data_IF_805932173793
#
_entry.id   IF_805932173793
#
_cell.length_a   1.000
_cell.length_b   1.000
_cell.length_c   1.000
_cell.angle_alpha   90.00
_cell.angle_beta   90.00
_cell.angle_gamma   90.00
#
_symmetry.space_group_name_H-M   'P 1'
#
loop_
_entity.id
_entity.type
_entity.pdbx_description
1 polymer ?
#
# COMPACT_ATOMS: atom_id res chain seq x y z
N UNK A 1 1.22 25.85 17.24
CA UNK A 1 1.89 24.43 17.18
C UNK A 1 1.20 23.58 18.29
N UNK A 2 0.67 22.22 17.85
CA UNK A 2 -0.27 21.34 18.63
C UNK A 2 0.73 20.61 19.59
N UNK A 3 0.77 20.90 20.80
CA UNK A 3 1.43 20.58 21.79
C UNK A 3 1.24 18.75 21.79
N UNK A 4 1.83 17.98 21.58
CA UNK A 4 1.61 16.32 22.15
C UNK A 4 1.97 16.58 23.77
N UNK A 5 1.19 16.06 24.24
CA UNK A 5 0.92 15.44 25.75
C UNK A 5 0.63 14.09 25.83
N UNK A 6 1.04 13.13 26.88
CA UNK A 6 0.29 12.31 27.51
C UNK A 6 -0.89 12.24 28.07
N UNK A 7 -2.13 11.19 27.12
CA UNK A 7 -3.16 10.70 27.50
C UNK A 7 -3.81 10.77 29.05
N UNK A 8 -4.17 11.51 29.45
CA UNK A 8 -5.00 11.14 30.89
C UNK A 8 -6.27 10.03 30.79
N UNK A 9 -6.93 9.92 32.02
CA UNK A 9 -8.26 9.22 32.42
C UNK A 9 -9.10 9.76 31.48
N UNK A 10 -9.70 11.20 31.18
CA UNK A 10 -10.82 11.50 30.36
C UNK A 10 -10.46 10.76 28.82
N UNK A 11 -8.84 11.47 28.35
CA UNK A 11 -8.64 11.08 26.93
C UNK A 11 -9.04 9.69 26.79
N UNK A 12 -8.96 8.58 27.84
CA UNK A 12 -8.73 7.47 27.40
C UNK A 12 -10.14 6.77 27.62
N UNK A 13 -11.19 7.48 28.32
CA UNK A 13 -12.97 7.66 28.54
C UNK A 13 -13.25 8.25 27.07
N UNK A 14 -12.75 9.23 26.63
CA UNK A 14 -13.47 9.80 25.76
C UNK A 14 -12.81 8.95 24.04
N UNK A 15 -11.65 8.62 23.83
CA UNK A 15 -11.55 7.40 23.30
C UNK A 15 -12.55 6.05 23.31
N UNK A 16 -12.26 4.98 24.20
CA UNK A 16 -13.49 4.28 24.31
C UNK A 16 -14.99 4.49 24.37
N UNK A 17 -15.45 5.50 25.12
CA UNK A 17 -16.77 6.19 24.62
C UNK A 17 -17.24 7.19 24.34
N UNK A 18 -16.69 7.07 23.15
CA UNK A 18 -17.30 8.38 21.99
C UNK A 18 -18.95 9.20 22.22
N UNK A 19 -19.19 10.28 22.29
CA UNK A 19 -20.70 11.02 22.72
C UNK A 19 -21.42 10.18 21.65
N UNK A 20 -20.59 10.60 20.31
CA UNK A 20 -21.37 10.57 19.24
C UNK A 20 -21.36 8.63 18.46
N UNK A 21 -22.06 8.32 17.66
CA UNK A 21 -22.12 6.72 17.54
C UNK A 21 -21.33 7.01 15.82
N UNK A 22 -20.34 6.18 15.38
CA UNK A 22 -20.46 5.98 14.44
C UNK A 22 -21.46 5.68 13.42
N UNK A 23 -20.64 6.28 11.94
CA UNK A 23 -21.86 5.76 11.07
C UNK A 23 -21.63 4.80 10.39
N UNK A 24 -20.96 4.11 8.89
CA UNK A 24 -20.46 2.71 8.69
C UNK A 24 -18.62 2.83 9.13
N UNK A 25 -18.13 1.42 9.43
CA UNK A 25 -16.80 1.65 9.05
C UNK A 25 -17.00 -0.46 9.01
N UNK A 26 -15.46 -0.48 8.64
CA UNK A 26 -15.29 -1.95 8.03
C UNK A 26 -14.84 -2.64 9.50
N UNK A 27 -15.47 -3.94 9.24
CA UNK A 27 -15.71 -5.29 10.13
C UNK A 27 -14.66 -6.39 9.51
N UNK A 28 -13.95 -5.97 8.38
CA UNK A 28 -13.74 -7.40 7.69
C UNK A 28 -12.28 -7.56 8.62
N UNK A 29 -11.98 -8.73 8.16
CA UNK A 29 -11.30 -9.91 8.48
C UNK A 29 -9.89 -9.99 7.99
N UNK A 30 -9.14 -9.93 8.89
CA UNK A 30 -7.67 -9.65 8.29
C UNK A 30 -6.84 -11.17 8.09
N UNK A 31 -6.13 -11.23 7.61
CA UNK A 31 -5.26 -12.29 6.95
C UNK A 31 -4.51 -12.80 8.11
N UNK A 32 -4.53 -13.83 9.19
CA UNK A 32 -3.56 -14.30 10.04
C UNK A 32 -1.96 -14.50 9.54
N UNK A 33 -1.15 -13.79 9.79
CA UNK A 33 -0.04 -13.33 9.37
C UNK A 33 1.11 -12.89 10.08
N UNK A 34 2.38 -13.30 10.57
CA UNK A 34 2.92 -12.81 12.11
C UNK A 34 4.00 -12.12 11.32
N UNK A 35 4.39 -12.28 10.10
CA UNK A 35 5.10 -11.14 9.38
C UNK A 35 4.91 -9.97 9.06
N UNK A 36 3.44 -10.05 8.87
CA UNK A 36 2.57 -8.40 9.12
C UNK A 36 2.06 -8.08 10.21
N UNK A 37 2.39 -9.08 11.32
CA UNK A 37 2.01 -8.50 12.56
C UNK A 37 0.12 -8.45 12.52
N UNK A 38 -1.07 -9.33 12.47
CA UNK A 38 -2.31 -9.71 12.18
C UNK A 38 -2.50 -11.43 12.45
N UNK A 39 -2.68 -10.87 13.46
CA UNK A 39 -3.29 -11.98 14.59
C UNK A 39 -4.71 -12.92 14.17
N UNK A 40 -4.58 -14.04 15.00
CA UNK A 40 -6.04 -14.73 14.53
C UNK A 40 -7.29 -13.41 14.31
N UNK A 41 -8.46 -13.89 13.66
CA UNK A 41 -9.63 -13.19 14.06
C UNK A 41 -9.84 -11.67 14.32
N UNK A 42 -8.27 -11.20 13.76
CA UNK A 42 -8.08 -9.58 13.80
C UNK A 42 -9.07 -9.32 12.71
N UNK A 43 -9.83 -7.99 13.14
CA UNK A 43 -10.59 -7.15 12.32
C UNK A 43 -9.89 -5.57 11.93
N UNK A 44 -9.85 -5.10 10.97
CA UNK A 44 -9.37 -3.72 9.74
C UNK A 44 -9.54 -2.74 11.33
N UNK A 45 -11.10 -2.73 12.00
CA UNK A 45 -11.57 -2.24 12.94
C UNK A 45 -10.46 -1.72 14.17
N UNK A 46 -9.92 -3.15 14.39
CA UNK A 46 -9.21 -3.30 15.71
C UNK A 46 -7.73 -2.89 16.09
N UNK A 47 -7.50 -1.98 14.47
CA UNK A 47 -6.52 -0.85 14.56
C UNK A 47 -6.55 0.79 14.64
N UNK A 48 -7.68 0.77 14.88
CA UNK A 48 -8.32 2.45 15.25
C UNK A 48 -8.88 2.01 16.96
N UNK A 49 -8.80 2.92 17.64
CA UNK A 49 -9.68 3.69 18.73
C UNK A 49 -11.18 3.78 18.60
N UNK A 50 -12.10 3.91 19.09
CA UNK A 50 -13.25 3.74 18.87
C UNK A 50 -13.93 5.42 18.42
N UNK A 51 -12.81 6.35 18.99
CA UNK A 51 -13.15 7.66 18.75
C UNK A 51 -12.75 7.75 17.15
N UNK A 52 -11.16 7.33 16.81
CA UNK A 52 -10.79 7.49 15.73
C UNK A 52 -12.04 6.94 14.86
N UNK A 53 -12.24 5.46 14.94
CA UNK A 53 -13.29 5.01 14.03
C UNK A 53 -14.66 6.06 13.74
N UNK A 54 -15.44 6.75 15.16
CA UNK A 54 -15.85 7.90 14.76
C UNK A 54 -15.96 9.04 13.74
N UNK A 55 -14.55 9.61 14.13
CA UNK A 55 -14.11 10.96 13.33
C UNK A 55 -13.87 9.73 11.38
N UNK A 56 -13.39 8.54 11.35
CA UNK A 56 -13.24 8.55 10.24
C UNK A 56 -14.98 7.91 9.49
N UNK A 57 -15.51 7.38 9.90
CA UNK A 57 -17.00 7.20 9.55
C UNK A 57 -17.56 8.30 9.23
N UNK A 58 -17.47 9.35 9.94
CA UNK A 58 -18.03 10.97 9.51
C UNK A 58 -17.49 11.26 8.50
N UNK A 59 -16.35 11.83 7.94
CA UNK A 59 -15.64 11.84 7.40
C UNK A 59 -15.75 11.22 5.93
N UNK A 60 -15.63 9.99 6.09
CA UNK A 60 -16.21 9.09 4.77
C UNK A 60 -17.80 8.89 4.51
N UNK A 61 -18.65 9.61 5.67
CA UNK A 61 -19.70 9.53 5.01
C UNK A 61 -20.46 10.93 4.02
N UNK A 62 -19.78 12.20 5.14
CA UNK A 62 -19.61 13.16 4.11
C UNK A 62 -19.35 13.15 2.39
N UNK A 63 -18.09 12.32 2.51
CA UNK A 63 -17.36 12.14 1.31
C UNK A 63 -18.35 11.87 0.17
N UNK A 64 -19.36 10.55 0.41
CA UNK A 64 -19.93 9.45 -0.55
C UNK A 64 -21.40 10.51 -0.77
N UNK A 65 -21.56 11.97 -0.13
CA UNK A 65 -22.74 12.79 -0.45
C UNK A 65 -22.35 13.61 -1.44
N UNK A 66 -20.90 13.58 -1.66
CA UNK A 66 -20.40 14.58 -2.92
C UNK A 66 -20.79 14.35 -4.06
N UNK A 67 -21.60 15.23 -4.63
CA UNK A 67 -22.28 14.92 -6.27
C UNK A 67 -21.20 14.66 -7.44
N UNK A 68 -20.73 15.47 -7.38
CA UNK A 68 -19.24 15.27 -8.38
C UNK A 68 -18.46 14.33 -8.41
N UNK A 69 -18.57 13.09 -9.25
CA UNK A 69 -17.51 12.02 -8.95
C UNK A 69 -15.90 12.58 -9.33
N UNK A 70 -15.28 13.37 -9.59
CA UNK A 70 -14.25 13.67 -9.93
C UNK A 70 -13.50 14.01 -8.46
N UNK A 71 -14.04 14.96 -7.98
CA UNK A 71 -14.50 15.49 -6.44
C UNK A 71 -14.30 14.50 -5.87
N UNK A 72 -15.29 13.34 -5.75
CA UNK A 72 -15.15 12.22 -4.64
C UNK A 72 -14.16 11.35 -4.65
N UNK A 73 -13.93 10.93 -5.78
CA UNK A 73 -12.86 10.41 -5.60
C UNK A 73 -11.48 10.65 -5.38
N UNK A 74 -10.82 12.21 -5.55
CA UNK A 74 -10.20 12.60 -5.35
C UNK A 74 -9.90 13.21 -3.44
N UNK A 75 -11.18 12.95 -2.87
CA UNK A 75 -11.81 13.15 -1.81
C UNK A 75 -11.60 11.60 -1.10
N UNK A 76 -11.94 10.84 -1.91
CA UNK A 76 -11.56 9.04 -1.47
C UNK A 76 -10.13 9.14 -1.27
N UNK A 77 -8.80 9.10 -2.50
CA UNK A 77 -7.42 9.35 -2.45
C UNK A 77 -7.20 10.19 -1.22
N UNK A 78 -7.46 11.23 -0.41
CA UNK A 78 -7.36 12.10 0.23
C UNK A 78 -7.62 11.02 1.60
N UNK A 79 -8.58 10.66 1.73
CA UNK A 79 -8.88 9.88 3.23
C UNK A 79 -8.01 8.21 2.98
N UNK A 80 -8.20 7.97 2.14
CA UNK A 80 -6.53 6.73 2.49
C UNK A 80 -6.01 7.37 2.62
N UNK A 81 -5.16 8.73 2.32
CA UNK A 81 -3.79 8.70 2.74
C UNK A 81 -3.90 9.21 4.24
N UNK A 82 -5.15 9.61 5.14
CA UNK A 82 -5.38 10.12 6.66
C UNK A 82 -5.34 8.82 7.15
N UNK A 83 -6.15 7.40 6.64
CA UNK A 83 -6.78 5.87 7.92
C UNK A 83 -5.10 5.77 8.33
N UNK A 84 -3.95 5.39 7.88
CA UNK A 84 -2.67 5.18 8.92
C UNK A 84 -2.43 5.89 9.10
N UNK A 85 -2.84 7.59 9.55
CA UNK A 85 -2.18 8.46 10.52
C UNK A 85 -3.20 8.17 11.54
N UNK A 86 -4.17 8.10 11.47
CA UNK A 86 -5.53 7.95 12.20
C UNK A 86 -5.79 6.61 13.05
N UNK A 87 -4.69 5.62 12.72
CA UNK A 87 -4.80 4.58 13.73
C UNK A 87 -3.89 4.32 14.44
N UNK A 88 -4.12 2.86 15.19
CA UNK A 88 -2.77 2.78 16.56
C UNK A 88 -1.44 2.39 16.22
N UNK A 89 -1.09 2.27 14.58
CA UNK A 89 -0.26 1.94 13.77
C UNK A 89 0.80 3.34 14.36
N UNK A 90 0.76 4.45 14.75
CA UNK A 90 1.50 5.47 14.83
C UNK A 90 2.19 5.28 16.08
N UNK A 91 3.22 5.30 16.07
CA UNK A 91 4.23 4.80 17.49
C UNK A 91 4.87 6.28 17.63
N UNK A 92 5.48 6.01 18.95
CA UNK A 92 6.09 6.78 19.33
C UNK A 92 8.14 6.67 19.12
N UNK A 93 8.25 8.18 18.73
CA UNK A 93 9.79 7.73 18.21
C UNK A 93 10.19 8.63 19.69
N UNK A 94 11.06 8.15 20.29
CA UNK A 94 11.60 8.77 22.11
C UNK A 94 13.00 9.49 21.55
N UNK A 95 13.46 8.72 20.39
CA UNK A 95 14.69 9.24 20.77
C UNK A 95 15.46 8.86 18.96
N UNK A 96 16.05 10.50 18.40
CA UNK A 96 16.57 10.40 17.09
C UNK A 96 18.23 10.97 17.27
N UNK A 97 18.67 9.93 16.80
CA UNK A 97 20.18 10.17 16.53
C UNK A 97 21.32 9.16 16.86
N UNK A 98 22.70 9.16 16.62
CA UNK A 98 23.37 7.96 17.44
C UNK A 98 22.94 7.70 18.58
N UNK A 99 23.04 6.58 18.85
CA UNK A 99 22.64 5.97 20.73
C UNK A 99 24.06 6.99 21.53
N UNK A 100 24.86 7.23 21.13
CA UNK A 100 25.98 8.19 22.29
C UNK A 100 25.40 9.65 22.83
N UNK A 101 24.48 10.21 21.39
CA UNK A 101 23.88 11.06 21.80
C UNK A 101 22.31 11.18 22.17
N UNK A 102 21.86 10.44 22.33
CA UNK A 102 20.32 10.47 22.64
C UNK A 102 19.96 10.65 24.73
N UNK A 103 19.61 11.62 24.80
CA UNK A 103 19.07 11.75 26.10
C UNK A 103 17.88 11.42 26.62
N UNK A 104 17.53 10.51 27.51
CA UNK A 104 16.33 10.28 27.83
C UNK A 104 15.46 10.99 27.64
N UNK A 105 15.65 12.68 27.77
CA UNK A 105 14.31 13.59 28.28
C UNK A 105 13.93 13.73 26.57
N UNK A 106 13.88 13.13 25.23
CA UNK A 106 13.69 14.08 24.24
C UNK A 106 12.11 13.77 24.10
N UNK A 107 11.43 14.78 23.87
CA UNK A 107 10.21 15.46 23.56
C UNK A 107 9.75 13.96 22.37
N UNK A 108 8.74 13.44 22.64
CA UNK A 108 8.00 12.19 22.07
C UNK A 108 7.64 12.86 20.84
N UNK A 109 8.11 12.51 19.37
CA UNK A 109 7.82 12.41 18.08
C UNK A 109 6.77 11.36 17.40
N UNK A 110 6.30 12.21 16.82
CA UNK A 110 5.14 11.17 15.68
C UNK A 110 5.96 10.13 15.29
N UNK A 111 5.97 8.91 14.63
CA UNK A 111 6.48 7.87 13.84
C UNK A 111 5.55 7.86 13.19
N UNK A 112 6.00 7.14 11.85
CA UNK A 112 5.24 6.51 10.48
C UNK A 112 4.71 5.31 10.43
N UNK A 113 3.78 5.03 10.28
CA UNK A 113 3.50 3.93 9.81
C UNK A 113 4.84 2.63 9.08
N UNK A 114 5.04 1.79 9.41
CA UNK A 114 5.61 1.33 8.85
C UNK A 114 5.01 -0.33 8.38
N UNK A 115 5.71 -1.32 7.38
CA UNK A 115 5.01 -2.59 6.25
C UNK A 115 4.41 -3.14 7.51
N UNK A 116 3.23 -3.60 7.51
CA UNK A 116 2.90 -4.78 8.24
C UNK A 116 1.83 -3.80 9.27
N UNK A 117 0.77 -4.12 9.82
CA UNK A 117 -0.15 -3.77 11.03
C UNK A 117 0.03 -3.83 12.35
N UNK A 118 1.61 -3.92 12.83
CA UNK A 118 1.85 -3.76 13.69
C UNK A 118 1.42 -2.70 14.63
N UNK A 119 0.89 -2.83 15.77
CA UNK A 119 0.14 -1.75 17.40
C UNK A 119 0.91 -1.98 17.95
N UNK A 120 1.72 -0.73 18.19
CA UNK A 120 2.55 -0.24 19.60
C UNK A 120 2.25 -0.57 20.64
N UNK A 121 2.78 -0.82 21.58
CA UNK A 121 2.08 -0.57 22.96
C UNK A 121 2.07 0.93 23.51
N UNK A 122 2.66 1.43 23.01
CA UNK A 122 2.54 3.25 23.20
C UNK A 122 2.71 3.87 21.71
N UNK A 123 1.39 4.36 21.25
CA UNK A 123 0.86 5.12 19.96
C UNK A 123 0.19 6.14 20.11
N UNK A 124 0.69 7.10 18.97
CA UNK A 124 -0.23 8.08 19.15
C UNK A 124 -1.86 8.18 18.36
N UNK A 125 -2.71 8.55 19.33
CA UNK A 125 -4.21 8.98 18.96
C UNK A 125 -3.99 10.70 18.09
N UNK A 126 -4.09 10.31 16.73
CA UNK A 126 -3.97 12.26 16.07
C UNK A 126 -5.36 12.01 15.97
N UNK A 127 -6.17 13.46 16.02
CA UNK A 127 -7.79 13.36 15.18
C UNK A 127 -7.73 13.44 13.98
N UNK A 128 -8.74 12.73 13.89
CA UNK A 128 -9.08 12.50 12.04
C UNK A 128 -9.23 13.22 11.32
N UNK A 129 -10.00 14.57 11.44
CA UNK A 129 -9.60 15.86 10.58
C UNK A 129 -8.83 16.32 10.67
N UNK A 130 -7.90 16.42 11.46
CA UNK A 130 -5.82 16.94 10.93
C UNK A 130 -5.43 15.59 10.04
N UNK A 131 -5.47 14.91 10.36
CA UNK A 131 -5.27 14.21 9.14
C UNK A 131 -5.63 14.06 7.78
N UNK A 132 -7.02 14.00 7.97
CA UNK A 132 -7.62 14.34 6.38
C UNK A 132 -6.99 15.47 5.83
N UNK A 133 -7.20 16.79 6.69
CA UNK A 133 -7.04 17.70 6.16
C UNK A 133 -5.76 18.49 5.85
N UNK A 134 -4.59 17.53 6.79
CA UNK A 134 -3.16 17.73 6.14
C UNK A 134 -3.47 16.80 4.81
N UNK A 135 -3.55 15.49 4.69
CA UNK A 135 -3.61 15.07 3.14
C UNK A 135 -4.49 15.80 2.22
N UNK A 136 -5.27 16.36 2.54
CA UNK A 136 -6.28 17.26 1.54
C UNK A 136 -4.88 18.06 1.08
N UNK A 137 -4.69 18.92 1.84
CA UNK A 137 -3.41 20.12 1.16
C UNK A 137 -2.34 19.59 0.54
N UNK A 138 -1.96 18.70 0.73
CA UNK A 138 -0.92 17.76 -0.12
C UNK A 138 -1.22 17.65 -1.53
N UNK A 139 -2.36 17.16 -1.68
CA UNK A 139 -3.17 15.97 -2.70
C UNK A 139 -3.70 17.32 -3.30
N UNK A 140 -4.47 18.38 -3.02
CA UNK A 140 -4.80 19.69 -3.75
C UNK A 140 -3.24 20.33 -4.15
N UNK A 141 -2.42 20.55 -3.23
CA UNK A 141 -0.90 20.70 -3.78
C UNK A 141 -0.14 20.25 -5.12
N UNK A 142 -0.36 18.74 -5.43
CA UNK A 142 0.07 17.93 -5.98
C UNK A 142 -0.69 17.94 -7.25
N UNK A 143 -2.37 17.90 -7.22
CA UNK A 143 -2.93 18.25 -8.43
C UNK A 143 -2.83 19.79 -8.98
N UNK A 144 -2.22 21.22 -8.22
CA UNK A 144 -1.78 22.08 -8.83
C UNK A 144 -0.20 21.41 -9.61
N UNK A 145 0.02 21.25 -8.83
CA UNK A 145 1.74 20.90 -9.72
C UNK A 145 1.62 19.82 -10.68
N UNK A 146 0.86 19.00 -11.05
CA UNK A 146 0.71 18.34 -12.13
C UNK A 146 -0.01 19.05 -13.11
N UNK A 147 -1.73 19.72 -12.80
CA UNK A 147 -1.66 20.95 -14.12
C UNK A 147 -1.47 21.85 -14.81
N UNK A 148 -0.19 22.18 -13.78
CA UNK A 148 1.14 22.82 -14.21
C UNK A 148 1.83 22.28 -15.22
N UNK A 149 1.96 21.17 -15.19
CA UNK A 149 2.76 20.33 -15.69
C UNK A 149 2.50 19.70 -16.65
N UNK A 150 1.17 19.39 -17.26
CA UNK A 150 0.47 18.93 -17.97
C UNK A 150 0.30 19.81 -18.89
N UNK A 151 -0.18 20.91 -18.56
CA UNK A 151 -0.48 22.06 -19.65
C UNK A 151 1.15 22.45 -20.63
N UNK A 152 1.96 21.59 -20.23
CA UNK A 152 3.38 21.84 -20.95
C UNK A 152 3.46 20.35 -22.00
N UNK A 153 2.73 19.70 -21.60
CA UNK A 153 3.29 18.30 -22.58
C UNK A 153 1.86 17.55 -23.28
N UNK A 154 1.78 17.47 -24.04
CA UNK A 154 0.68 17.16 -24.70
C UNK A 154 0.84 15.51 -24.66
N UNK A 155 0.44 14.60 -23.42
CA UNK A 155 1.35 13.75 -23.15
C UNK A 155 0.19 12.67 -23.23
N UNK A 156 -0.86 12.22 -24.50
CA UNK A 156 -1.67 10.42 -24.14
C UNK A 156 -1.13 9.52 -23.31
N UNK A 157 -2.04 9.53 -22.15
CA UNK A 157 -1.18 8.21 -21.89
C UNK A 157 -2.47 7.74 -21.16
N UNK A 158 -3.02 6.39 -21.00
CA UNK A 158 -3.92 5.23 -20.82
C UNK A 158 -3.62 4.43 -19.21
N UNK A 159 -4.81 4.71 -18.47
CA UNK A 159 -4.67 3.67 -17.68
C UNK A 159 -5.35 2.55 -17.19
N UNK A 160 -5.20 1.48 -17.19
CA UNK A 160 -6.25 0.26 -17.03
C UNK A 160 -5.91 -0.40 -16.38
N UNK A 161 -7.30 -0.49 -15.99
CA UNK A 161 -7.13 -1.78 -14.14
C UNK A 161 -7.29 -3.11 -15.03
N UNK A 162 -6.44 -3.69 -15.09
CA UNK A 162 -6.49 -5.39 -15.45
C UNK A 162 -5.47 -5.91 -14.23
N UNK A 163 -5.80 -7.32 -15.01
CA UNK A 163 -4.78 -8.37 -14.63
C UNK A 163 -3.17 -8.46 -16.13
N UNK A 164 -1.94 -8.84 -15.46
CA UNK A 164 -0.63 -8.90 -16.29
C UNK A 164 -1.12 -10.01 -16.90
N UNK A 165 -1.72 -10.39 -16.79
CA UNK A 165 -2.16 -12.59 -17.44
C UNK A 165 -3.25 -11.83 -18.45
N UNK A 166 -3.58 -10.74 -18.34
CA UNK A 166 -4.50 -10.67 -19.21
C UNK A 166 -5.08 -9.38 -19.80
N UNK A 167 -3.67 -8.38 -20.90
CA UNK A 167 -3.42 -7.42 -21.31
C UNK A 167 -4.44 -6.97 -22.39
N UNK A 168 -5.67 -5.83 -22.04
CA UNK A 168 -6.17 -5.68 -23.35
C UNK A 168 -5.61 -4.96 -24.18
N UNK A 169 -4.78 -5.26 -24.84
CA UNK A 169 -3.87 -4.64 -25.81
C UNK A 169 -4.20 -5.80 -26.85
N UNK A 170 -3.65 -5.34 -28.30
CA UNK A 170 -3.93 -6.49 -29.71
C UNK A 170 -2.11 -6.64 -29.92
N UNK A 171 -2.32 -7.65 -30.78
CA UNK A 171 -0.71 -8.49 -30.27
C UNK A 171 -0.10 -7.77 -31.22
N UNK A 172 1.25 -7.76 -30.57
CA UNK A 172 2.39 -6.87 -31.66
C UNK A 172 2.04 -5.17 -31.48
N UNK A 173 1.57 -5.34 -30.73
CA UNK A 173 1.14 -3.29 -30.44
C UNK A 173 1.91 -2.32 -29.87
N UNK A 174 2.45 -2.93 -29.12
CA UNK A 174 4.15 -2.24 -28.08
C UNK A 174 5.05 -2.45 -28.08
N UNK A 175 5.73 -1.24 -28.25
CA UNK A 175 6.97 -0.87 -28.89
C UNK A 175 8.21 -1.29 -27.68
N UNK A 176 7.88 -0.86 -26.30
CA UNK A 176 8.48 -1.14 -24.83
C UNK A 176 7.73 -1.87 -24.21
N UNK A 177 7.90 -2.58 -23.28
CA UNK A 177 7.67 -3.01 -21.98
C UNK A 177 8.61 -2.20 -20.61
N UNK A 178 8.37 -2.27 -19.76
CA UNK A 178 8.81 -2.27 -18.41
C UNK A 178 7.95 -2.70 -17.18
N UNK A 179 8.53 -3.69 -16.97
CA UNK A 179 7.56 -3.96 -15.44
C UNK A 179 8.61 -4.77 -14.00
N UNK A 180 7.88 -4.13 -13.32
CA UNK A 180 8.59 -4.23 -11.65
C UNK A 180 7.80 -5.24 -11.04
N UNK A 181 7.53 -6.90 -10.82
CA UNK A 181 6.56 -7.35 -10.33
C UNK A 181 6.96 -7.40 -9.14
N UNK A 182 5.97 -8.46 -8.30
CA UNK A 182 6.59 -8.07 -7.32
C UNK A 182 7.59 -9.50 -6.81
N UNK A 183 8.34 -9.08 -6.21
CA UNK A 183 9.27 -9.85 -5.68
C UNK A 183 8.89 -11.15 -4.66
N UNK A 184 8.52 -12.13 -5.12
CA UNK A 184 7.89 -13.43 -4.93
C UNK A 184 6.69 -13.26 -3.21
N UNK A 185 7.37 -13.45 -2.24
CA UNK A 185 7.04 -12.81 -0.70
C UNK A 185 7.35 -11.90 0.13
N UNK A 186 8.63 -10.81 -0.41
CA UNK A 186 8.87 -9.57 -0.13
C UNK A 186 7.54 -8.73 0.61
N UNK A 187 7.06 -8.02 -0.22
CA UNK A 187 5.49 -7.26 -0.04
C UNK A 187 4.61 -8.37 -0.01
N UNK A 188 3.20 -7.49 0.70
CA UNK A 188 2.02 -9.03 0.66
C UNK A 188 1.31 -7.09 0.30
N UNK A 189 1.41 -7.04 -1.21
CA UNK A 189 0.22 -5.99 -1.35
C UNK A 189 -1.21 -6.07 -1.02
N UNK A 190 -1.82 -7.30 -1.44
CA UNK A 190 -3.45 -6.81 -1.32
C UNK A 190 -3.62 -7.27 0.28
N UNK A 191 -3.00 -8.17 0.92
CA UNK A 191 -2.98 -8.07 2.48
C UNK A 191 -2.65 -6.81 3.19
N UNK A 192 -1.69 -5.94 3.00
CA UNK A 192 -0.91 -4.56 3.38
C UNK A 192 -2.44 -3.38 2.61
N UNK A 193 -2.65 -3.33 1.95
CA UNK A 193 -3.63 -2.40 1.25
C UNK A 193 -5.02 -2.95 2.00
N UNK A 194 -5.32 -3.98 2.39
CA UNK A 194 -6.91 -4.39 2.52
C UNK A 194 -7.44 -3.06 3.40
N UNK A 195 -6.63 -2.50 4.26
CA UNK A 195 -7.14 -0.97 5.04
C UNK A 195 -7.78 -0.69 4.51
N UNK A 196 -7.13 0.23 3.44
CA UNK A 196 -7.85 1.30 2.77
C UNK A 196 -8.78 0.14 2.08
N UNK A 197 -8.76 -0.66 1.51
CA UNK A 197 -10.07 -1.11 0.98
C UNK A 197 -11.22 -1.37 1.61
N UNK A 198 -11.18 -1.92 2.61
CA UNK A 198 -12.21 -1.98 3.84
C UNK A 198 -12.51 -0.78 4.16
N UNK A 199 -12.27 0.08 3.78
CA UNK A 199 -12.72 1.68 4.38
C UNK A 199 -13.25 2.01 2.90
N UNK A 200 -12.95 1.40 1.97
CA UNK A 200 -13.52 2.19 0.19
C UNK A 200 -14.97 1.07 0.19
N UNK A 201 -14.67 0.42 1.20
CA UNK A 201 -15.86 -1.11 0.68
C UNK A 201 -15.35 -1.92 -0.34
N UNK A 202 -14.33 -1.88 -0.78
CA UNK A 202 -13.64 -2.41 -1.81
C UNK A 202 -13.10 -3.61 -1.76
N UNK A 203 -13.07 -3.97 -0.72
CA UNK A 203 -12.59 -5.04 0.81
C UNK A 203 -13.08 -6.83 -0.70
N UNK A 204 -14.71 -6.59 -0.58
CA UNK A 204 -15.27 -7.47 -1.30
C UNK A 204 -15.19 -8.08 -2.82
N UNK A 205 -14.25 -7.19 -3.43
CA UNK A 205 -14.33 -6.97 -4.99
C UNK A 205 -13.04 -7.48 -5.20
N UNK A 206 -11.83 -8.06 -4.32
CA UNK A 206 -10.53 -7.70 -4.39
C UNK A 206 -10.45 -9.64 -4.78
N UNK A 207 -10.00 -9.52 -5.69
CA UNK A 207 -9.54 -11.03 -6.43
C UNK A 207 -8.54 -11.83 -6.25
N UNK A 208 -8.56 -12.16 -4.59
CA UNK A 208 -7.17 -12.45 -4.10
C UNK A 208 -6.47 -13.76 -4.55
N UNK A 209 -7.16 -14.27 -5.06
CA UNK A 209 -6.29 -15.81 -6.41
C UNK A 209 -5.57 -14.90 -7.18
N UNK A 210 -5.97 -13.65 -7.89
CA UNK A 210 -4.99 -12.78 -8.91
C UNK A 210 -3.85 -12.27 -8.46
N UNK A 211 -3.51 -12.74 -7.67
CA UNK A 211 -2.45 -11.82 -7.14
C UNK A 211 -1.00 -12.37 -7.51
N UNK A 212 -0.12 -11.83 -7.86
CA UNK A 212 1.52 -12.86 -8.27
C UNK A 212 2.37 -12.62 -7.12
N UNK A 213 1.82 -13.04 -5.82
CA UNK A 213 2.88 -13.26 -4.53
C UNK A 213 2.86 -14.35 -4.31
N UNK A 214 3.80 -15.02 -3.74
CA UNK A 214 4.26 -16.13 -2.24
C UNK A 214 3.82 -15.48 -1.12
N UNK A 215 2.14 -16.15 -0.42
CA UNK A 215 1.98 -15.50 0.34
C UNK A 215 1.74 -16.46 1.79
N UNK A 216 2.53 -16.54 2.95
CA UNK A 216 2.25 -17.92 4.12
C UNK A 216 0.73 -16.92 4.85
N UNK A 217 0.26 -16.21 4.80
CA UNK A 217 -1.25 -16.16 4.89
C UNK A 217 -1.88 -17.19 4.93
N UNK A 218 -2.58 -17.52 6.61
CA UNK A 218 -3.43 -17.83 6.29
C UNK A 218 -4.87 -18.00 5.34
N UNK A 219 -4.89 -18.84 4.57
CA UNK A 219 -6.01 -19.30 3.66
C UNK A 219 -5.72 -18.45 2.43
N UNK A 220 -4.74 -18.18 2.16
CA UNK A 220 -4.47 -17.49 1.15
C UNK A 220 -3.72 -18.73 -0.19
N UNK A 221 -3.16 -19.50 0.41
CA UNK A 221 -2.63 -20.57 -0.94
C UNK A 221 -2.01 -19.97 -2.23
N UNK A 222 -0.93 -18.79 -1.56
CA UNK A 222 0.12 -18.44 -2.35
C UNK A 222 1.38 -19.44 -2.17
N UNK A 223 2.00 -20.29 -3.48
CA UNK A 223 2.83 -20.43 -2.98
C UNK A 223 4.35 -20.17 -4.26
N UNK A 224 5.63 -20.87 -4.18
CA UNK A 224 6.35 -20.63 -5.65
C UNK A 224 5.62 -21.12 -6.58
N UNK A 225 4.92 -22.12 -6.80
CA UNK A 225 4.48 -22.62 -7.61
C UNK A 225 3.07 -21.90 -8.51
N UNK A 226 2.34 -21.38 -7.66
CA UNK A 226 1.18 -20.75 -7.89
C UNK A 226 1.81 -19.13 -8.13
N UNK A 227 2.78 -18.93 -7.60
CA UNK A 227 3.41 -17.42 -8.06
C UNK A 227 4.12 -17.24 -9.52
N UNK A 228 4.88 -18.67 -10.03
CA UNK A 228 5.71 -19.31 -10.86
C UNK A 228 4.33 -18.96 -12.34
N UNK A 229 3.45 -20.04 -11.95
CA UNK A 229 2.47 -19.82 -12.98
C UNK A 229 2.49 -18.54 -13.40
N UNK A 230 1.20 -17.73 -12.43
CA UNK A 230 0.54 -16.31 -12.94
C UNK A 230 1.84 -15.84 -13.50
N UNK A 231 3.20 -15.81 -13.17
CA UNK A 231 4.10 -14.55 -14.01
C UNK A 231 4.38 -15.49 -15.15
N UNK A 232 4.00 -16.85 -15.31
CA UNK A 232 4.92 -17.06 -16.59
C UNK A 232 3.12 -16.70 -17.93
N UNK A 233 2.34 -16.68 -17.30
CA UNK A 233 0.79 -16.44 -17.53
C UNK A 233 1.26 -14.83 -18.06
N UNK A 234 1.89 -13.83 -17.66
CA UNK A 234 2.02 -12.71 -17.73
C UNK A 234 3.17 -12.29 -18.77
N UNK A 235 4.26 -13.71 -19.11
CA UNK A 235 5.06 -13.08 -19.87
C UNK A 235 4.60 -13.76 -21.18
N UNK A 236 3.56 -14.62 -21.18
CA UNK A 236 2.69 -15.25 -21.82
C UNK A 236 2.24 -13.75 -22.54
N UNK A 237 1.59 -12.87 -22.29
CA UNK A 237 1.11 -11.73 -22.63
C UNK A 237 1.88 -10.38 -22.99
N UNK A 238 2.59 -10.58 -22.09
CA UNK A 238 4.18 -9.66 -22.61
C UNK A 238 4.74 -10.12 -23.83
N UNK A 239 4.75 -11.18 -24.09
CA UNK A 239 5.07 -12.05 -24.98
C UNK A 239 4.38 -11.54 -26.32
N UNK A 240 3.12 -11.71 -26.32
CA UNK A 240 1.93 -11.13 -27.36
C UNK A 240 1.78 -10.24 -27.95
N UNK A 241 1.87 -9.12 -26.87
CA UNK A 241 1.79 -7.64 -26.78
C UNK A 241 2.72 -6.89 -27.94
N UNK A 242 4.17 -7.34 -27.01
CA UNK A 242 5.53 -6.54 -27.57
C UNK A 242 5.49 -7.17 -29.22
N UNK A 243 6.05 -5.93 -30.11
CA UNK A 243 6.32 -6.28 -31.12
C UNK A 243 7.55 -7.04 -31.26
N UNK A 244 7.81 -7.31 -32.41
CA UNK A 244 9.15 -8.43 -32.71
C UNK A 244 10.15 -7.58 -32.63
N UNK A 245 11.08 -7.93 -32.15
CA UNK A 245 12.79 -7.23 -31.91
C UNK A 245 12.77 -6.07 -31.21
N UNK A 246 11.45 -5.92 -30.06
CA UNK A 246 11.39 -5.05 -29.05
C UNK A 246 11.74 -5.46 -27.98
N UNK A 247 12.01 -4.98 -26.73
CA UNK A 247 12.56 -4.80 -25.70
C UNK A 247 11.53 -4.87 -24.82
N UNK A 248 12.13 -5.99 -23.86
CA UNK A 248 11.46 -6.30 -22.32
C UNK A 248 12.63 -5.76 -21.14
N UNK A 249 12.20 -4.55 -20.06
CA UNK A 249 13.08 -4.33 -19.47
C UNK A 249 11.94 -4.53 -18.21
N UNK A 250 13.36 -5.51 -17.13
CA UNK A 250 12.66 -6.44 -15.86
C UNK A 250 13.65 -5.73 -14.30
N UNK A 251 12.80 -5.42 -13.65
CA UNK A 251 13.42 -4.96 -12.58
C UNK A 251 13.12 -5.82 -11.47
N UNK A 252 13.99 -6.76 -10.88
CA UNK A 252 14.04 -7.50 -10.06
C UNK A 252 14.90 -8.08 -9.10
N UNK A 253 14.26 -8.39 -7.79
CA UNK A 253 15.56 -8.86 -6.78
C UNK A 253 14.51 -9.74 -5.47
N UNK A 254 15.62 -10.94 -5.61
CA UNK A 254 15.19 -12.03 -5.00
C UNK A 254 16.20 -11.98 -3.92
N UNK A 255 16.02 -13.23 -2.64
CA UNK A 255 17.14 -13.32 -1.76
C UNK A 255 17.48 -14.86 -1.99
N UNK A 256 16.56 -15.93 -2.52
CA UNK A 256 16.43 -17.26 -2.75
C UNK A 256 16.88 -17.50 -4.59
N UNK A 257 17.93 -18.18 -4.53
CA UNK A 257 17.97 -19.10 -5.75
C UNK A 257 17.49 -19.40 -6.47
N UNK A 258 16.12 -20.35 -5.85
CA UNK A 258 15.24 -21.43 -6.68
C UNK A 258 14.36 -20.22 -7.48
N UNK A 259 13.63 -19.41 -6.82
CA UNK A 259 13.30 -17.95 -7.28
C UNK A 259 13.63 -16.83 -8.43
N UNK A 260 15.06 -17.17 -8.01
CA UNK A 260 15.72 -16.46 -9.24
C UNK A 260 15.79 -17.35 -10.52
N UNK A 261 16.32 -18.57 -10.53
CA UNK A 261 16.41 -19.99 -11.65
C UNK A 261 14.84 -20.49 -12.36
N UNK A 262 14.01 -20.02 -11.02
CA UNK A 262 12.92 -20.76 -11.73
C UNK A 262 12.07 -18.86 -12.99
N UNK A 263 12.49 -17.50 -12.01
CA UNK A 263 11.98 -16.30 -12.88
C UNK A 263 12.92 -16.89 -14.50
N UNK A 264 14.56 -16.50 -14.03
CA UNK A 264 15.10 -16.93 -15.33
C UNK A 264 14.66 -17.70 -16.16
N UNK A 265 13.99 -18.98 -15.97
CA UNK A 265 13.64 -19.84 -17.09
C UNK A 265 12.21 -19.63 -17.48
N UNK A 266 11.86 -18.91 -17.15
CA UNK A 266 10.59 -17.83 -17.87
C UNK A 266 10.99 -17.12 -18.81
N UNK A 267 11.62 -16.12 -19.13
CA UNK A 267 12.21 -15.40 -20.25
C UNK A 267 12.64 -16.51 -21.41
N UNK A 268 13.56 -17.59 -21.10
CA UNK A 268 13.73 -18.67 -21.95
C UNK A 268 12.81 -19.21 -22.51
N UNK A 269 11.56 -19.86 -21.86
CA UNK A 269 10.79 -20.71 -21.98
C UNK A 269 9.32 -20.13 -23.19
N UNK A 270 9.22 -18.12 -23.05
CA UNK A 270 8.67 -17.41 -23.63
C UNK A 270 9.42 -17.06 -24.76
N UNK A 271 10.47 -17.30 -25.08
CA UNK A 271 11.47 -17.14 -26.66
C UNK A 271 11.65 -15.28 -25.92
N UNK A 272 12.04 -15.22 -24.85
CA UNK A 272 13.27 -14.00 -25.10
C UNK A 272 14.63 -13.71 -24.83
N UNK A 273 15.43 -13.02 -25.66
CA UNK A 273 17.15 -13.52 -25.69
C UNK A 273 17.54 -12.33 -24.53
N UNK A 274 18.40 -13.03 -23.61
CA UNK A 274 18.82 -12.49 -22.70
C UNK A 274 19.66 -11.02 -23.66
N UNK A 275 19.77 -9.78 -23.16
CA UNK A 275 20.75 -8.63 -23.71
C UNK A 275 21.37 -7.91 -23.01
N UNK A 276 21.13 -7.68 -21.76
CA UNK A 276 21.79 -7.33 -20.83
C UNK A 276 21.39 -7.23 -19.23
N UNK A 277 22.34 -6.85 -18.68
CA UNK A 277 22.24 -7.27 -16.86
C UNK A 277 22.89 -5.76 -16.19
N UNK A 278 21.73 -4.71 -15.98
CA UNK A 278 22.47 -3.54 -15.20
C UNK A 278 22.19 -3.71 -13.61
N UNK A 279 23.18 -3.09 -13.01
CA UNK A 279 22.86 -3.72 -11.22
C UNK A 279 22.16 -2.37 -10.95
N UNK A 280 20.95 -2.21 -10.17
CA UNK A 280 19.99 -1.07 -9.51
C UNK A 280 21.02 -0.48 -8.23
N UNK A 281 21.91 1.08 -9.00
CA UNK A 281 22.47 1.48 -7.13
C UNK A 281 21.52 2.47 -6.70
N UNK A 282 21.02 1.93 -5.37
CA UNK A 282 20.54 2.70 -4.05
C UNK A 282 20.77 3.92 -3.95
N UNK A 283 20.59 5.06 -3.95
CA UNK A 283 20.90 5.98 -3.54
C UNK A 283 20.76 6.23 -1.81
N UNK A 284 19.96 5.29 -1.04
CA UNK A 284 19.72 5.29 0.62
C UNK A 284 19.77 4.01 1.12
N UNK A 285 19.63 3.70 2.17
CA UNK A 285 19.75 2.55 3.03
C UNK A 285 18.31 2.61 3.29
N UNK A 286 17.46 1.89 2.94
CA UNK A 286 15.73 1.32 3.11
C UNK A 286 16.13 0.92 4.46
N UNK A 287 15.07 1.05 5.64
CA UNK A 287 14.71 0.13 6.65
C UNK A 287 14.28 -1.31 6.26
N UNK A 288 14.13 -1.86 5.05
CA UNK A 288 13.59 -3.07 4.56
C UNK A 288 14.91 -4.02 3.76
N UNK A 289 16.08 -3.21 4.09
CA UNK A 289 17.33 -3.85 3.40
C UNK A 289 18.16 -4.15 4.27
N UNK A 290 17.92 -3.83 5.15
CA UNK A 290 18.96 -5.06 6.94
C UNK A 290 18.38 -6.87 7.05
#
# INVERSE_FOLDING_TARGET
>A
KKKIRKADKVDYEMSNNPSVPPKWYPESLMFENSRINVYKDQKVSDLFTKRALVGLSLILDEIKHVDDEAVREALELTFTGAISQASKLVFVIRRRGKAEKATLEGKPEVGSWVIGYWVPEEHFEIHSWNCFENRFKRILKGKEDVNSFSKKFNNDYKLILGSATEIPLDDNSVDYVFIDPPHANRILYMEQSLMWNAWLGLDKNIQWEKEIIVSESKGRNKDLDSYSSLLNESFVEIRRVLKKDKYLSFAFNCFDDETWIKTLNLFINNGFQFVEIEPLEYSAHSVVQD
#
